data_IF_598225126897
#
_entry.id   IF_598225126897
#
_cell.length_a   1.000
_cell.length_b   1.000
_cell.length_c   1.000
_cell.angle_alpha   90.00
_cell.angle_beta   90.00
_cell.angle_gamma   90.00
#
_symmetry.space_group_name_H-M   'P 1'
#
loop_
_entity.id
_entity.type
_entity.pdbx_description
1 polymer ?
#
# COMPACT_ATOMS: atom_id res chain seq x y z
N UNK A 1 -12.35 -14.12 10.29
CA UNK A 1 -11.20 -13.92 10.84
C UNK A 1 -11.09 -12.39 11.49
N UNK A 2 -10.55 -11.87 12.27
CA UNK A 2 -10.22 -10.72 12.47
C UNK A 2 -10.02 -9.51 10.88
N UNK A 3 -9.02 -10.08 10.37
CA UNK A 3 -8.88 -9.56 8.69
C UNK A 3 -9.64 -9.45 7.96
N UNK A 4 -10.55 -10.44 7.72
CA UNK A 4 -11.47 -10.62 6.92
C UNK A 4 -12.83 -9.78 7.23
N UNK A 5 -13.19 -9.40 8.60
CA UNK A 5 -14.08 -8.57 9.06
C UNK A 5 -13.79 -7.33 9.20
N UNK A 6 -12.52 -6.76 9.24
CA UNK A 6 -12.02 -5.40 9.47
C UNK A 6 -11.97 -4.93 7.69
N UNK A 7 -11.59 -6.17 6.74
CA UNK A 7 -12.00 -5.72 5.37
C UNK A 7 -13.50 -5.34 4.84
N UNK A 8 -14.38 -6.37 5.38
CA UNK A 8 -15.34 -6.40 5.22
C UNK A 8 -16.19 -4.92 5.47
N UNK A 9 -15.96 -4.54 6.42
CA UNK A 9 -16.47 -2.93 6.83
C UNK A 9 -15.94 -2.34 6.48
N UNK A 10 -14.68 -2.22 5.94
CA UNK A 10 -13.99 -0.95 5.17
C UNK A 10 -14.24 -1.15 2.90
N UNK A 11 -14.32 -2.14 2.98
CA UNK A 11 -15.24 -2.30 1.74
C UNK A 11 -16.34 -1.21 1.30
N UNK A 12 -17.25 -1.08 2.09
CA UNK A 12 -18.51 0.27 1.68
C UNK A 12 -17.89 1.23 1.70
N UNK A 13 -16.74 1.54 1.66
CA UNK A 13 -15.91 3.13 1.69
C UNK A 13 -15.90 3.05 0.12
N UNK A 14 -16.73 3.87 -0.29
CA UNK A 14 -16.47 4.41 -1.83
C UNK A 14 -15.21 5.35 -2.69
N UNK A 15 -14.39 5.73 -1.78
CA UNK A 15 -12.97 6.20 -2.46
C UNK A 15 -11.36 5.01 -1.96
N UNK A 16 -12.25 3.66 -1.70
CA UNK A 16 -11.53 2.51 -1.31
C UNK A 16 -11.94 1.57 -2.34
N UNK A 17 -10.41 0.87 -2.62
CA UNK A 17 -10.14 -0.47 -3.47
C UNK A 17 -9.77 -1.55 -2.61
N UNK A 18 -10.17 -2.90 -2.72
CA UNK A 18 -9.32 -3.77 -2.40
C UNK A 18 -9.18 -5.17 -3.21
N UNK A 19 -8.09 -5.61 -2.83
CA UNK A 19 -7.77 -6.83 -3.50
C UNK A 19 -7.24 -7.73 -2.48
N UNK A 20 -7.53 -8.74 -2.83
CA UNK A 20 -7.36 -10.36 -1.49
C UNK A 20 -6.69 -11.38 -1.94
N UNK A 21 -5.82 -12.04 -1.35
CA UNK A 21 -4.95 -12.91 -1.63
C UNK A 21 -5.69 -13.97 -1.01
N UNK A 22 -6.19 -15.01 -1.79
CA UNK A 22 -6.48 -16.48 -1.47
C UNK A 22 -5.51 -17.72 -1.58
N UNK A 23 -5.28 -18.42 -0.67
CA UNK A 23 -4.83 -19.91 -0.97
C UNK A 23 -5.76 -20.56 -0.53
N UNK A 24 -6.45 -21.69 -1.65
CA UNK A 24 -7.07 -22.87 -0.93
C UNK A 24 -8.27 -22.19 -0.50
N UNK A 25 -9.11 -21.04 -0.55
CA UNK A 25 -10.36 -20.30 -0.13
C UNK A 25 -10.17 -19.75 1.30
N UNK A 26 -8.69 -19.52 1.64
CA UNK A 26 -8.45 -19.05 2.89
C UNK A 26 -7.42 -17.56 2.59
N UNK A 27 -7.83 -16.50 2.69
CA UNK A 27 -7.38 -15.12 3.00
C UNK A 27 -6.56 -14.99 4.01
N UNK A 28 -5.29 -14.75 3.02
CA UNK A 28 -3.53 -14.88 3.18
C UNK A 28 -3.33 -13.46 3.25
N UNK A 29 -3.46 -12.26 2.52
CA UNK A 29 -3.09 -11.34 2.49
C UNK A 29 -3.90 -10.29 1.75
N UNK A 30 -4.20 -8.98 1.98
CA UNK A 30 -4.85 -8.05 0.93
C UNK A 30 -3.95 -6.95 0.55
N UNK A 31 -4.60 -6.06 -0.15
CA UNK A 31 -4.25 -4.24 -0.57
C UNK A 31 -4.89 -3.65 -0.48
N UNK A 32 -5.37 -2.32 0.44
CA UNK A 32 -6.44 -1.65 0.36
C UNK A 32 -5.75 -0.25 -1.05
N UNK A 33 -6.33 0.73 -1.85
CA UNK A 33 -5.54 1.63 -2.75
C UNK A 33 -6.94 2.41 -2.16
N UNK A 34 -6.46 4.14 -2.17
CA UNK A 34 -7.27 4.85 -1.47
C UNK A 34 -7.30 6.22 -2.57
N UNK A 35 -7.95 6.70 -3.14
CA UNK A 35 -8.17 8.13 -3.73
C UNK A 35 -8.06 8.89 -3.39
N UNK A 36 -7.85 9.89 -2.58
CA UNK A 36 -7.69 11.13 -1.63
C UNK A 36 -6.40 12.27 -1.66
N UNK A 37 -6.84 12.99 -0.74
CA UNK A 37 -5.32 13.88 -0.44
C UNK A 37 -3.97 13.26 -0.76
N UNK A 38 -3.60 13.77 -1.75
CA UNK A 38 -1.96 13.75 -2.39
C UNK A 38 -1.04 14.49 -1.54
N UNK A 39 0.39 13.70 -0.89
CA UNK A 39 0.87 15.02 -0.85
C UNK A 39 1.86 15.78 -1.88
N UNK A 40 2.65 17.02 -1.16
CA UNK A 40 2.87 17.66 -2.37
C UNK A 40 4.36 16.94 -3.21
N UNK A 41 5.19 16.29 -2.23
CA UNK A 41 6.22 15.52 -3.11
C UNK A 41 5.92 14.76 -4.00
N UNK A 42 4.29 14.20 -4.00
CA UNK A 42 3.88 13.22 -4.85
C UNK A 42 3.18 13.55 -6.20
N UNK A 43 4.34 13.66 -7.37
CA UNK A 43 3.91 14.07 -8.50
C UNK A 43 4.65 13.00 -9.83
N UNK A 44 4.12 12.98 -10.68
CA UNK A 44 2.58 13.56 -11.42
C UNK A 44 0.91 13.59 -10.87
N UNK A 45 0.10 14.26 -10.64
CA UNK A 45 -1.59 13.51 -10.44
C UNK A 45 -1.83 13.56 -11.72
N UNK A 46 -3.27 12.42 -11.78
CA UNK A 46 -3.39 11.89 -10.21
C UNK A 46 -2.66 10.85 -10.40
N UNK A 47 -3.02 10.67 -8.72
CA UNK A 47 -1.96 9.54 -7.73
C UNK A 47 -2.88 9.22 -6.81
N UNK A 48 -2.55 7.89 -6.87
CA UNK A 48 -3.38 6.95 -5.70
C UNK A 48 -2.27 6.47 -4.19
N UNK A 49 -3.13 6.58 -3.46
CA UNK A 49 -2.31 5.76 -2.42
C UNK A 49 -2.73 4.14 -1.94
N UNK A 50 -1.16 3.35 -1.91
CA UNK A 50 -1.21 2.10 -1.76
C UNK A 50 -1.45 2.24 0.29
N UNK A 51 -2.64 2.41 0.33
CA UNK A 51 -2.81 2.82 2.04
C UNK A 51 -2.40 1.39 2.83
N UNK A 52 -2.88 -0.19 2.65
CA UNK A 52 -2.79 -1.08 3.31
C UNK A 52 -2.27 -2.11 2.15
N UNK A 53 -1.00 -3.03 2.82
CA UNK A 53 -0.42 -3.68 2.15
C UNK A 53 0.17 -5.13 3.31
N UNK A 54 -0.63 -6.43 2.98
CA UNK A 54 -0.36 -6.99 4.73
C UNK A 54 -0.54 -8.46 3.76
N UNK A 55 0.22 -9.21 4.54
CA UNK A 55 0.33 -10.49 4.34
C UNK A 55 0.48 -11.60 5.76
N UNK A 56 -0.23 -12.18 5.74
CA UNK A 56 0.33 -13.18 6.84
C UNK A 56 1.87 -13.59 7.10
N UNK A 57 2.16 -13.48 8.32
CA UNK A 57 3.62 -13.89 8.74
C UNK A 57 4.37 -15.01 8.06
N UNK A 58 3.05 -16.35 8.12
CA UNK A 58 3.54 -17.62 7.56
C UNK A 58 3.73 -17.40 6.33
N UNK A 59 3.00 -16.61 5.66
CA UNK A 59 3.36 -16.94 4.36
C UNK A 59 4.45 -15.98 3.37
N UNK A 60 5.04 -15.16 4.43
CA UNK A 60 5.93 -14.28 4.22
C UNK A 60 6.88 -14.81 3.12
N UNK A 61 7.84 -14.41 1.99
CA UNK A 61 8.39 -15.24 1.13
C UNK A 61 7.48 -15.86 0.18
N UNK A 62 6.62 -15.92 -0.25
CA UNK A 62 6.02 -17.04 -1.05
C UNK A 62 5.39 -16.10 -2.23
N UNK A 63 5.51 -14.98 -2.37
CA UNK A 63 5.03 -13.70 -3.09
C UNK A 63 3.70 -13.42 -3.13
N UNK A 64 3.07 -13.06 -1.81
CA UNK A 64 1.77 -13.05 -1.81
C UNK A 64 1.83 -11.09 -1.86
N UNK A 65 2.90 -10.65 -1.32
CA UNK A 65 3.31 -8.83 -1.53
C UNK A 65 3.41 -8.59 -3.07
N UNK A 66 4.00 -9.27 -3.83
CA UNK A 66 4.41 -9.21 -4.90
C UNK A 66 3.47 -9.08 -5.54
N UNK A 67 2.42 -10.40 -5.62
CA UNK A 67 1.20 -10.17 -6.81
C UNK A 67 0.32 -8.94 -6.15
N UNK A 68 -0.19 -8.89 -4.59
CA UNK A 68 -1.33 -8.05 -4.54
C UNK A 68 -0.49 -6.61 -4.81
N UNK A 69 0.89 -6.45 -5.04
CA UNK A 69 1.43 -4.88 -5.42
C UNK A 69 1.59 -4.91 -6.76
N UNK A 70 1.65 -5.81 -7.79
CA UNK A 70 1.44 -6.01 -9.11
C UNK A 70 0.28 -5.86 -9.57
N UNK A 71 -1.07 -6.25 -8.46
CA UNK A 71 -2.36 -5.93 -8.92
C UNK A 71 -3.11 -4.55 -8.68
N UNK A 72 -2.37 -3.70 -7.88
CA UNK A 72 -2.33 -2.45 -7.29
C UNK A 72 -1.69 -1.23 -8.50
N UNK A 73 -0.81 -1.80 -8.87
CA UNK A 73 0.04 -1.19 -9.92
C UNK A 73 -0.95 -1.51 -11.25
N UNK A 74 -1.49 -2.28 -11.23
CA UNK A 74 -1.92 -2.55 -12.82
C UNK A 74 -3.78 -1.46 -12.78
N UNK A 75 -4.15 -2.23 -11.55
CA UNK A 75 -5.50 -0.88 -11.42
C UNK A 75 -5.15 0.32 -11.40
N UNK A 76 -3.80 0.78 -10.98
CA UNK A 76 -3.70 2.24 -11.20
C UNK A 76 -3.57 2.76 -12.40
N UNK A 77 -2.45 1.72 -13.24
CA UNK A 77 -2.49 2.23 -14.41
C UNK A 77 -4.02 1.77 -15.41
N UNK A 78 -4.63 1.03 -15.05
CA UNK A 78 -6.03 1.14 -16.11
C UNK A 78 -6.98 1.93 -15.77
N UNK A 79 -6.90 2.65 -14.65
CA UNK A 79 -7.68 3.93 -14.72
C UNK A 79 -6.98 5.57 -14.45
N UNK A 80 -5.91 5.84 -15.17
CA UNK A 80 -5.17 6.06 -15.68
C UNK A 80 -4.72 7.08 -14.70
N UNK A 81 -4.22 7.33 -13.40
CA UNK A 81 -3.13 7.26 -12.42
C UNK A 81 -1.90 7.89 -13.32
N UNK A 82 -1.28 8.50 -12.74
CA UNK A 82 0.04 8.96 -12.83
C UNK A 82 1.04 8.43 -12.35
N UNK A 83 0.74 8.46 -10.74
CA UNK A 83 1.64 7.78 -9.96
C UNK A 83 1.10 7.22 -8.77
N UNK A 84 1.75 6.08 -7.87
CA UNK A 84 1.34 5.52 -6.43
C UNK A 84 2.19 5.62 -5.42
N UNK A 85 1.57 6.28 -4.50
CA UNK A 85 2.44 6.42 -3.39
C UNK A 85 2.23 5.26 -1.90
N UNK A 86 2.71 5.23 -1.17
CA UNK A 86 2.63 4.82 0.11
C UNK A 86 3.67 5.53 1.07
N UNK A 87 3.43 5.24 2.47
CA UNK A 87 4.09 5.43 3.63
C UNK A 87 4.13 4.36 3.97
N UNK A 88 5.69 4.42 4.26
CA UNK A 88 6.26 3.42 5.76
C UNK A 88 7.10 4.11 6.57
N UNK A 89 7.11 3.23 7.41
CA UNK A 89 7.82 3.16 8.92
C UNK A 89 9.11 3.21 8.50
N UNK A 90 9.76 4.54 8.64
CA UNK A 90 11.56 4.12 8.37
C UNK A 90 12.41 3.05 9.16
N UNK A 91 11.78 2.80 10.29
CA UNK A 91 12.33 1.40 10.88
C UNK A 91 12.24 0.28 10.20
N UNK A 92 10.96 0.40 9.38
CA UNK A 92 10.67 -1.09 8.85
C UNK A 92 11.57 -1.69 7.88
N UNK A 93 12.44 -1.70 7.93
CA UNK A 93 13.79 -2.31 7.06
C UNK A 93 12.87 -3.04 5.92
N UNK A 94 12.37 -4.47 6.44
CA UNK A 94 12.00 -5.29 5.29
C UNK A 94 10.91 -4.95 4.50
N UNK A 95 9.76 -4.32 5.10
CA UNK A 95 8.48 -3.58 4.21
C UNK A 95 9.94 -2.15 2.85
N UNK A 96 10.32 -1.28 3.46
CA UNK A 96 11.49 -0.33 2.51
C UNK A 96 12.00 -1.11 1.67
N UNK A 97 12.84 -2.04 2.11
CA UNK A 97 13.38 -2.71 0.84
C UNK A 97 13.06 -3.83 0.22
N UNK A 98 11.72 -4.18 0.20
CA UNK A 98 10.39 -4.54 -0.49
C UNK A 98 10.11 -3.46 -1.66
N UNK A 99 9.78 -2.32 -0.76
CA UNK A 99 9.59 -1.48 -1.75
C UNK A 99 10.13 -0.51 -2.85
N UNK A 100 11.27 -0.91 -2.55
CA UNK A 100 12.80 -0.15 -3.50
C UNK A 100 13.15 -1.33 -4.34
N UNK A 101 13.07 -2.35 -3.85
CA UNK A 101 12.93 -3.24 -4.90
C UNK A 101 11.91 -3.82 -5.85
N UNK A 102 10.43 -3.07 -5.48
CA UNK A 102 10.01 -2.64 -6.58
C UNK A 102 9.78 -1.43 -7.31
N UNK A 103 10.68 -0.71 -7.40
CA UNK A 103 10.86 0.57 -7.94
C UNK A 103 10.42 1.81 -7.63
N UNK A 104 10.13 1.69 -6.49
CA UNK A 104 9.49 3.15 -5.87
C UNK A 104 10.53 3.51 -4.92
N UNK A 105 10.46 4.84 -5.10
CA UNK A 105 11.24 5.59 -4.73
C UNK A 105 11.01 6.39 -3.48
N UNK A 106 11.89 7.13 -2.82
CA UNK A 106 11.58 8.21 -1.76
C UNK A 106 11.47 9.54 -1.95
N UNK A 107 10.27 9.71 -1.96
CA UNK A 107 10.06 11.36 -2.46
C UNK A 107 9.65 12.05 -1.34
N UNK A 108 9.74 11.71 0.05
CA UNK A 108 9.73 12.53 1.06
C UNK A 108 9.62 12.01 2.72
N UNK A 109 9.26 12.75 3.27
CA UNK A 109 8.74 12.02 4.66
C UNK A 109 7.54 13.06 5.02
N UNK A 110 6.85 12.13 6.76
CA UNK A 110 5.88 12.70 7.14
C UNK A 110 6.20 11.83 8.94
N UNK A 111 5.29 12.63 9.79
CA UNK A 111 5.40 11.89 10.95
C UNK A 111 4.01 11.74 11.31
N UNK A 112 3.80 10.72 12.47
CA UNK A 112 2.95 10.90 12.77
C UNK A 112 2.65 10.68 14.51
N UNK A 113 1.96 11.25 15.24
CA UNK A 113 1.84 11.07 16.85
C UNK A 113 0.93 10.18 17.26
N UNK A 114 1.70 8.75 17.94
CA UNK A 114 1.17 7.82 18.10
C UNK A 114 1.38 8.18 20.08
N UNK A 115 0.18 8.49 20.37
CA UNK A 115 0.20 8.83 22.12
C UNK A 115 1.64 10.49 22.07
N UNK A 116 2.37 9.85 23.08
CA UNK A 116 3.61 10.42 23.07
C UNK A 116 4.63 10.39 22.71
N UNK A 117 4.30 9.63 21.50
CA UNK A 117 5.66 8.94 20.49
C UNK A 117 5.55 9.70 19.39
N UNK A 118 6.43 9.86 18.45
CA UNK A 118 6.57 10.23 17.06
C UNK A 118 6.91 9.45 16.53
N UNK A 119 6.61 9.10 15.36
CA UNK A 119 6.89 8.31 14.24
C UNK A 119 7.24 8.97 13.12
N UNK A 120 8.11 8.48 12.25
CA UNK A 120 8.34 9.27 10.97
C UNK A 120 8.08 7.96 9.69
N UNK A 121 7.93 8.36 8.73
CA UNK A 121 7.35 7.51 7.91
C UNK A 121 8.40 8.21 6.08
N UNK A 122 8.63 7.12 5.98
CA UNK A 122 8.86 7.56 4.60
C UNK A 122 7.80 7.51 3.66
N UNK A 123 8.13 8.48 2.54
CA UNK A 123 6.95 8.71 1.59
C UNK A 123 7.40 7.84 -0.02
N UNK A 124 7.23 7.17 -0.29
CA UNK A 124 7.47 6.27 -1.18
C UNK A 124 6.33 6.13 -2.79
N UNK A 125 7.28 6.97 -3.95
CA UNK A 125 6.33 7.20 -5.07
C UNK A 125 6.98 6.29 -6.19
N UNK A 126 6.18 5.79 -7.28
CA UNK A 126 6.49 4.68 -8.24
C UNK A 126 5.47 6.23 -9.32
N UNK A 127 6.62 6.25 -11.09
CA UNK A 127 5.81 6.49 -11.29
C UNK A 127 5.20 5.75 -12.47
N UNK A 128 3.96 5.99 -12.86
CA UNK A 128 3.23 5.11 -13.62
C UNK A 128 3.07 5.35 -15.04
N UNK A 129 4.12 4.49 -16.14
CA UNK A 129 3.86 5.27 -17.38
C UNK A 129 3.16 4.30 -18.35
#
# INVERSE_FOLDING_TARGET
>A
SFTENKIKSEISDRESFFYIAKLEEKWVGYAKLCHGPTPECVRPLPAIELSRLYSLQQYWGCGIGLSLIEKCIEHACNNAFKSIWLSSWKKNTRGNAFYSKMKFEIAGSTTFALGSDIQEDHIFSKLLI
#
